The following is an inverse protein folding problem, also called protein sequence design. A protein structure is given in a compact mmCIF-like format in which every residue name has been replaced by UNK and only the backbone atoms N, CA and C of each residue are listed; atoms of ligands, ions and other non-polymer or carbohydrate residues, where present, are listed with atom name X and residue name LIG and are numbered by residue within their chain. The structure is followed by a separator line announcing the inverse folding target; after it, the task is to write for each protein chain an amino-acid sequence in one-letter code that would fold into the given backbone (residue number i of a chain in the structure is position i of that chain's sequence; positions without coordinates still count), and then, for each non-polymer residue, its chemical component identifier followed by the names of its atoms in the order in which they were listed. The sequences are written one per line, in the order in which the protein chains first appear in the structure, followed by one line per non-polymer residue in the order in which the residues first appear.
data_IF_163014770368
#
_entry.id   IF_163014770368
#
_cell.length_a   1.000
_cell.length_b   1.000
_cell.length_c   1.000
_cell.angle_alpha   90.00
_cell.angle_beta   90.00
_cell.angle_gamma   90.00
#
_symmetry.space_group_name_H-M   'P 1'
#
loop_
_entity.id
_entity.type
_entity.pdbx_description
1 polymer ?
#
# COMPACT_ATOMS: atom_id res chain seq x y z
N UNK A 1 -6.80 -16.24 -16.92
CA UNK A 1 -6.66 -15.45 -15.62
C UNK A 1 -7.60 -14.02 -15.50
N UNK A 2 -8.47 -13.99 -14.47
CA UNK A 2 -9.30 -12.80 -14.16
C UNK A 2 -7.84 -12.10 -13.85
N UNK A 3 -8.14 -10.94 -14.32
CA UNK A 3 -6.82 -9.53 -13.65
C UNK A 3 -7.73 -8.96 -12.84
N UNK A 4 -7.15 -9.17 -11.65
CA UNK A 4 -7.64 -8.52 -9.94
C UNK A 4 -7.76 -7.01 -10.22
N UNK A 5 -6.40 -6.52 -10.92
CA UNK A 5 -6.90 -4.57 -11.39
C UNK A 5 -5.63 -4.66 -12.10
N UNK A 6 -5.59 -3.70 -13.15
CA UNK A 6 -4.62 -3.35 -13.97
C UNK A 6 -4.09 -2.18 -13.63
N UNK A 7 -4.24 -1.39 -12.57
CA UNK A 7 -3.35 -0.78 -11.65
C UNK A 7 -4.14 0.85 -12.46
N UNK A 8 -3.43 2.38 -12.22
CA UNK A 8 -1.67 2.13 -11.58
C UNK A 8 -2.18 1.74 -9.76
N UNK A 9 -0.90 1.33 -9.09
CA UNK A 9 -1.34 1.19 -7.77
C UNK A 9 -0.16 2.27 -6.94
N UNK A 10 -0.34 1.73 -5.87
CA UNK A 10 -0.10 3.02 -4.95
C UNK A 10 0.35 2.32 -3.30
N UNK A 11 1.39 2.62 -2.78
CA UNK A 11 2.01 2.70 -2.17
C UNK A 11 2.02 3.71 -0.61
N UNK A 12 1.61 3.72 0.23
CA UNK A 12 1.71 4.83 1.40
C UNK A 12 2.82 4.30 2.11
N UNK A 13 3.59 5.03 2.94
CA UNK A 13 4.66 5.02 3.82
C UNK A 13 5.41 6.49 4.03
N UNK A 14 6.07 6.25 5.37
CA UNK A 14 6.95 7.35 5.74
C UNK A 14 8.48 7.14 5.24
N UNK A 15 8.84 6.26 4.50
CA UNK A 15 10.31 5.42 4.47
C UNK A 15 11.06 6.63 3.47
N UNK A 16 11.95 6.65 3.35
CA UNK A 16 12.44 7.54 1.93
C UNK A 16 13.00 6.50 0.94
N UNK A 17 12.05 5.95 -0.10
CA UNK A 17 12.13 5.49 -0.91
C UNK A 17 12.91 6.35 -2.37
N UNK A 18 13.64 5.77 -2.93
CA UNK A 18 13.59 6.24 -4.28
C UNK A 18 13.70 5.12 -5.73
N UNK A 19 13.35 6.25 -7.04
CA UNK A 19 12.82 5.46 -8.09
C UNK A 19 13.66 4.18 -8.55
N UNK A 20 13.31 3.70 -9.05
CA UNK A 20 14.38 2.10 -8.41
C UNK A 20 14.15 1.12 -7.88
N UNK A 21 14.06 1.49 -6.90
CA UNK A 21 14.10 0.59 -5.28
C UNK A 21 13.21 -0.36 -5.29
N UNK A 22 13.65 -1.40 -5.05
CA UNK A 22 12.11 -2.60 -4.76
C UNK A 22 11.98 -2.40 -3.06
N UNK A 23 11.02 -2.37 -3.13
CA UNK A 23 10.02 -2.82 -1.62
C UNK A 23 9.73 -3.74 -1.96
N UNK A 24 10.32 -4.84 -0.59
CA UNK A 24 10.88 -5.82 -0.17
C UNK A 24 10.08 -6.46 1.20
N UNK A 25 9.02 -7.63 1.22
CA UNK A 25 8.29 -8.06 2.70
C UNK A 25 9.48 -8.41 3.27
N UNK A 26 9.55 -8.77 5.10
CA UNK A 26 10.61 -8.75 6.02
C UNK A 26 10.93 -7.10 6.85
N UNK A 27 9.81 -6.32 6.79
CA UNK A 27 10.29 -5.12 8.04
C UNK A 27 9.11 -5.43 9.40
N UNK A 28 9.11 -5.11 10.29
CA UNK A 28 8.33 -5.09 11.29
C UNK A 28 7.01 -4.46 11.31
N UNK A 29 5.84 -4.77 11.43
CA UNK A 29 4.84 -4.39 11.53
C UNK A 29 4.46 -2.90 11.59
N UNK A 30 3.98 -2.42 10.87
CA UNK A 30 3.05 -1.23 11.57
C UNK A 30 2.48 -0.92 13.07
N UNK A 31 2.09 -1.96 13.21
CA UNK A 31 0.94 -2.24 13.86
C UNK A 31 1.37 -2.97 15.56
N UNK A 32 2.28 -3.80 15.14
CA UNK A 32 2.49 -4.79 16.19
C UNK A 32 3.94 -5.03 15.95
N UNK A 33 5.08 -4.59 16.81
CA UNK A 33 6.77 -4.51 16.89
C UNK A 33 7.16 -6.22 16.66
N UNK A 34 6.51 -7.17 16.79
CA UNK A 34 6.81 -8.75 17.00
C UNK A 34 6.66 -9.27 15.94
N UNK A 35 5.79 -8.71 15.14
CA UNK A 35 5.39 -9.13 13.31
C UNK A 35 6.29 -8.52 12.96
N UNK A 36 7.00 -9.29 12.20
CA UNK A 36 7.36 -9.65 10.49
C UNK A 36 6.42 -10.15 9.50
N UNK A 37 6.56 -9.13 8.77
CA UNK A 37 5.32 -8.55 8.21
C UNK A 37 6.13 -9.24 6.30
N UNK A 38 5.09 -10.57 6.01
CA UNK A 38 5.54 -11.46 5.00
C UNK A 38 5.05 -10.69 3.61
N UNK A 39 4.33 -9.43 3.76
CA UNK A 39 3.95 -8.93 2.47
C UNK A 39 4.12 -7.38 2.64
N UNK A 40 3.90 -7.20 0.88
CA UNK A 40 4.16 -6.00 1.11
C UNK A 40 2.40 -5.55 0.62
N UNK A 41 1.90 -4.38 1.05
CA UNK A 41 0.69 -3.98 1.09
C UNK A 41 0.60 -2.35 -0.18
N UNK A 42 -0.38 -2.92 -0.98
CA UNK A 42 -0.84 -1.59 -2.06
C UNK A 42 -1.96 -1.55 -1.98
N UNK A 43 -2.40 -0.30 -3.20
CA UNK A 43 -3.91 -0.12 -3.15
C UNK A 43 -3.88 0.71 -4.87
N UNK A 44 -5.13 0.41 -5.86
CA UNK A 44 -5.29 1.15 -6.75
C UNK A 44 -5.64 2.57 -6.38
N UNK A 45 -6.14 3.08 -5.22
CA UNK A 45 -6.63 4.41 -4.88
C UNK A 45 -5.44 5.04 -4.08
N UNK A 46 -5.27 6.51 -4.88
CA UNK A 46 -4.15 7.04 -4.77
C UNK A 46 -4.49 7.61 -2.91
N UNK A 47 -5.84 8.04 -3.17
CA UNK A 47 -5.66 8.51 -1.45
C UNK A 47 -6.20 7.21 -0.16
N UNK A 48 -6.04 6.15 -1.01
CA UNK A 48 -6.03 4.97 0.19
C UNK A 48 -4.25 4.89 0.41
N UNK A 49 -3.41 5.14 -0.47
CA UNK A 49 -2.11 5.12 -0.23
C UNK A 49 -1.90 5.96 0.71
N UNK A 50 -2.60 7.53 0.77
CA UNK A 50 -2.60 8.57 1.75
C UNK A 50 -2.23 7.82 2.57
N UNK A 51 -3.92 8.02 3.15
CA UNK A 51 -4.25 7.32 4.30
C UNK A 51 -3.20 6.33 4.91
N UNK A 52 -2.89 5.28 4.38
CA UNK A 52 -1.47 4.46 4.58
C UNK A 52 -0.60 5.09 5.45
N UNK A 53 0.06 6.12 4.29
CA UNK A 53 1.30 6.73 4.77
C UNK A 53 1.37 7.18 6.55
N UNK A 54 -0.12 8.05 6.32
CA UNK A 54 -0.50 8.36 7.70
C UNK A 54 0.07 7.39 9.00
N UNK A 55 -0.76 6.32 8.70
CA UNK A 55 -0.82 5.40 9.89
C UNK A 55 0.41 4.46 9.78
N UNK A 56 1.37 4.72 9.10
CA UNK A 56 2.76 4.15 8.62
C UNK A 56 3.83 4.42 10.07
N UNK A 57 4.40 3.69 10.73
CA UNK A 57 5.64 3.96 11.63
C UNK A 57 6.39 5.17 11.62
N UNK A 58 7.06 5.33 12.57
CA UNK A 58 8.14 7.15 12.10
C UNK A 58 7.87 8.25 12.16
N UNK A 59 8.85 8.99 11.89
CA UNK A 59 8.61 10.54 12.25
C UNK A 59 9.08 11.29 10.90
N UNK A 60 9.52 9.90 9.57
CA UNK A 60 9.66 10.53 8.30
C UNK A 60 8.35 11.66 7.72
N UNK A 61 8.51 12.10 6.41
CA UNK A 61 7.76 12.78 5.71
C UNK A 61 6.40 11.75 4.81
N UNK A 62 5.29 12.25 5.18
CA UNK A 62 3.95 11.44 4.71
C UNK A 62 4.78 10.96 3.02
N UNK A 63 4.61 10.04 2.51
CA UNK A 63 4.75 9.85 0.75
C UNK A 63 4.22 8.60 0.36
N UNK A 64 3.47 8.98 -0.68
CA UNK A 64 2.94 7.61 -2.00
C UNK A 64 3.60 7.61 -3.14
N UNK A 65 3.83 6.60 -3.18
CA UNK A 65 5.00 5.78 -4.23
C UNK A 65 3.90 5.65 -5.43
N UNK A 66 4.23 5.51 -6.49
CA UNK A 66 3.74 4.64 -7.82
C UNK A 66 4.41 3.15 -7.53
N UNK A 67 4.24 2.36 -7.65
CA UNK A 67 4.48 1.05 -7.31
C UNK A 67 4.32 0.06 -8.52
N UNK A 68 4.97 -0.62 -9.14
CA UNK A 68 4.82 -1.97 -10.05
C UNK A 68 5.12 -3.24 -9.17
N UNK A 69 4.24 -4.09 -9.42
CA UNK A 69 3.88 -5.52 -8.76
C UNK A 69 4.91 -6.43 -9.85
N UNK A 70 5.69 -7.15 -8.96
CA UNK A 70 6.75 -7.76 -10.01
C UNK A 70 6.88 -8.87 -9.90
N UNK A 71 5.46 -9.60 -9.52
CA UNK A 71 4.85 -10.78 -10.12
C UNK A 71 3.59 -10.72 -9.15
N UNK A 72 2.89 -11.74 -8.66
CA UNK A 72 1.44 -12.34 -8.39
C UNK A 72 1.00 -11.52 -7.10
N UNK A 73 -0.03 -11.03 -7.15
CA UNK A 73 -0.65 -10.75 -5.85
C UNK A 73 -2.10 -10.65 -5.87
N UNK A 74 -2.91 -10.85 -4.34
CA UNK A 74 -3.78 -11.02 -4.39
C UNK A 74 -4.74 -10.33 -3.46
N UNK A 75 -6.12 -10.00 -3.65
CA UNK A 75 -6.97 -8.85 -2.76
C UNK A 75 -6.55 -9.09 -1.20
N UNK A 76 -6.20 -7.80 -0.40
CA UNK A 76 -5.82 -7.49 1.08
C UNK A 76 -7.32 -8.13 1.82
N UNK A 77 -6.82 -9.68 2.72
CA UNK A 77 -8.00 -9.98 3.92
C UNK A 77 -8.18 -9.33 4.90
N UNK A 78 -7.44 -8.65 4.77
CA UNK A 78 -7.75 -7.67 5.81
C UNK A 78 -8.48 -6.54 5.87
N UNK A 79 -9.21 -6.02 4.74
CA UNK A 79 -10.21 -5.29 4.30
C UNK A 79 -11.34 -5.62 3.31
N UNK A 80 -10.71 -6.67 2.39
CA UNK A 80 -11.52 -7.70 1.34
C UNK A 80 -12.88 -7.93 2.31
N UNK A 81 -14.25 -8.39 1.93
CA UNK A 81 -15.31 -9.31 2.56
C UNK A 81 -15.34 -8.92 3.64
N UNK A 82 -14.92 -7.87 4.50
CA UNK A 82 -15.03 -7.49 5.98
C UNK A 82 -16.55 -6.78 5.93
N UNK A 83 -16.29 -5.66 5.75
CA UNK A 83 -17.32 -4.23 5.99
C UNK A 83 -18.80 -4.46 4.94
N UNK A 84 -18.25 -4.80 3.62
CA UNK A 84 -18.64 -5.09 2.67
C UNK A 84 -18.21 -5.84 1.75
N UNK A 85 -18.93 -6.52 0.88
CA UNK A 85 -18.88 -7.43 0.12
C UNK A 85 -17.74 -7.04 -1.18
N UNK A 86 -16.64 -8.10 -1.44
CA UNK A 86 -15.62 -7.60 -2.42
C UNK A 86 -14.60 -7.09 -1.82
N UNK A 87 -13.89 -5.74 -2.51
CA UNK A 87 -12.66 -5.22 -2.70
C UNK A 87 -12.77 -3.90 -3.05
N UNK A 88 -13.84 -3.24 -1.96
CA UNK A 88 -14.25 -1.53 -2.34
C UNK A 88 -13.17 -0.89 -2.32
N UNK A 89 -12.36 -1.26 -1.79
CA UNK A 89 -10.88 -0.50 -1.00
C UNK A 89 -10.07 -0.75 -2.27
N UNK A 90 -9.94 -1.40 -3.27
CA UNK A 90 -9.12 -2.08 -4.04
C UNK A 90 -7.54 -2.24 -3.16
N UNK A 91 -7.51 -3.25 -2.38
CA UNK A 91 -6.08 -3.11 -1.99
C UNK A 91 -5.56 -4.45 -1.60
N UNK A 92 -4.61 -4.24 -1.75
CA UNK A 92 -3.75 -5.89 -2.49
C UNK A 92 -2.65 -5.99 -1.57
N UNK A 93 -2.23 -7.24 -1.35
CA UNK A 93 -0.85 -7.51 -1.17
C UNK A 93 -0.40 -8.36 -1.93
N UNK A 94 1.39 -8.62 -1.18
CA UNK A 94 2.36 -9.39 -2.56
C UNK A 94 3.68 -9.71 -1.82
N UNK A 95 3.87 -10.61 -1.61
CA UNK A 95 5.06 -11.61 -1.34
C UNK A 95 6.29 -11.33 -2.00
N UNK A 96 6.03 -10.95 -2.94
CA UNK A 96 6.92 -10.61 -4.19
C UNK A 96 7.71 -8.87 -4.36
N UNK A 97 8.59 -8.62 -4.20
CA UNK A 97 8.59 -7.17 -4.07
C UNK A 97 7.92 -6.30 -5.36
N UNK A 98 7.50 -5.05 -5.04
CA UNK A 98 7.16 -3.80 -5.19
C UNK A 98 8.25 -3.02 -6.10
N UNK A 99 8.39 -2.82 -7.23
CA UNK A 99 9.18 -1.81 -7.84
C UNK A 99 8.57 -0.19 -7.43
N UNK A 100 9.60 0.68 -7.19
CA UNK A 100 9.51 2.16 -6.85
C UNK A 100 9.32 2.62 -8.49
N UNK A 101 8.18 3.20 -9.23
CA UNK A 101 8.49 3.84 -10.40
C UNK A 101 8.45 5.08 -10.60
N UNK A 102 7.71 5.72 -9.29
CA UNK A 102 7.71 7.30 -9.55
C UNK A 102 7.16 7.99 -7.52
N UNK A 103 6.85 9.07 -7.74
CA UNK A 103 6.15 9.35 -6.59
C UNK A 103 5.23 10.47 -6.80
N UNK A 104 4.20 10.25 -6.29
CA UNK A 104 3.34 11.82 -6.35
C UNK A 104 3.33 12.88 -5.75
N UNK A 105 3.57 13.82 -5.93
CA UNK A 105 3.65 15.24 -5.95
C UNK A 105 2.60 15.66 -4.43
N UNK A 106 0.96 15.24 -4.73
CA UNK A 106 0.03 15.46 -4.20
C UNK A 106 -1.19 14.36 -4.36
N UNK A 107 -1.86 14.18 -3.77
CA UNK A 107 -3.25 13.13 -3.76
C UNK A 107 -4.57 13.69 -2.96
N UNK A 108 -5.63 13.44 -3.34
CA UNK A 108 -6.57 13.61 -2.13
C UNK A 108 -6.33 13.28 -1.09
N UNK A 109 -6.40 14.42 0.06
CA UNK A 109 -6.98 13.01 1.17
C UNK A 109 -8.29 12.41 1.50
N UNK A 110 -8.14 11.49 2.07
CA UNK A 110 -9.02 10.57 2.82
C UNK A 110 -10.12 11.07 3.50
N UNK A 111 -11.38 11.18 2.77
CA UNK A 111 -12.20 11.40 2.96
C UNK A 111 -12.11 11.60 4.72
N UNK A 112 -12.78 12.58 5.74
CA UNK A 112 -12.23 11.95 7.47
C UNK A 112 -13.59 11.97 7.75
N UNK A 113 -13.50 10.17 8.03
CA UNK A 113 -14.54 9.78 8.80
C UNK A 113 -14.87 10.82 9.90
N UNK A 114 -16.17 11.85 9.86
CA UNK A 114 -16.86 13.01 10.65
C UNK A 114 -16.21 12.36 11.94
N UNK A 115 -15.60 12.83 12.95
CA UNK A 115 -15.23 12.42 14.40
C UNK A 115 -16.34 12.79 15.17
#
# INVERSE_FOLDING_TARGET
MTVLDAGPFYHGTKADLQVGDLLTAGFRSNYDDSVVMNHIYFTALAKGAGLAAEMSKGDGKLRVYIVEPTGEFENDPNVTDKKFPGNPTRSYRSELPLKIIGELESWEPYDSIPK
#
